data_IF_206378161289
#
_entry.id   IF_206378161289
#
_cell.length_a   1.000
_cell.length_b   1.000
_cell.length_c   1.000
_cell.angle_alpha   90.00
_cell.angle_beta   90.00
_cell.angle_gamma   90.00
#
_symmetry.space_group_name_H-M   'P 1'
#
loop_
_entity.id
_entity.type
_entity.pdbx_description
1 polymer ?
#
# COMPACT_ATOMS: atom_id res chain seq x y z
N UNK A 1 28.62 12.77 5.10
CA UNK A 1 27.42 13.81 5.39
C UNK A 1 26.23 12.86 5.35
N UNK A 2 25.76 12.67 6.48
CA UNK A 2 24.35 11.96 6.16
C UNK A 2 23.32 12.98 5.39
N UNK A 3 22.52 12.33 4.80
CA UNK A 3 21.94 12.80 3.19
C UNK A 3 20.97 14.21 4.29
N UNK A 4 20.49 15.56 3.89
CA UNK A 4 19.76 16.21 4.46
C UNK A 4 18.45 15.67 3.97
N UNK A 5 17.67 15.70 4.89
CA UNK A 5 15.84 15.36 4.40
C UNK A 5 15.47 17.03 3.88
N UNK A 6 14.96 17.19 2.58
CA UNK A 6 14.24 18.21 1.75
C UNK A 6 13.48 18.81 2.85
N UNK A 7 13.58 19.91 2.92
CA UNK A 7 12.54 21.25 3.87
C UNK A 7 11.19 20.69 3.61
N UNK A 8 10.75 21.20 4.62
CA UNK A 8 9.51 20.85 5.26
C UNK A 8 8.38 21.75 3.64
N UNK A 9 7.68 21.25 3.11
CA UNK A 9 6.73 21.92 2.19
C UNK A 9 5.82 23.14 3.47
N UNK A 10 5.46 24.35 1.88
CA UNK A 10 5.03 25.47 2.74
C UNK A 10 3.62 25.14 2.80
N UNK A 11 2.98 25.88 3.74
CA UNK A 11 1.71 25.76 4.73
C UNK A 11 1.68 24.44 5.25
N UNK A 12 0.01 23.93 4.63
CA UNK A 12 -0.83 22.59 4.62
C UNK A 12 0.05 21.52 4.09
N UNK A 13 0.88 21.73 2.78
CA UNK A 13 1.32 21.33 2.00
C UNK A 13 2.22 19.71 2.80
N UNK A 14 2.01 18.70 1.89
CA UNK A 14 2.91 17.59 2.53
C UNK A 14 3.38 16.49 1.09
N UNK A 15 4.66 15.92 1.81
CA UNK A 15 5.03 14.72 0.89
C UNK A 15 4.07 13.65 1.20
N UNK A 16 3.39 13.14 0.38
CA UNK A 16 2.85 11.34 0.74
C UNK A 16 3.15 10.42 -0.15
N UNK A 17 3.84 9.25 0.62
CA UNK A 17 3.88 7.77 0.21
C UNK A 17 2.70 7.44 0.19
N UNK A 18 2.65 6.53 -0.87
CA UNK A 18 1.50 5.88 -1.62
C UNK A 18 2.50 4.60 -1.78
N UNK A 19 1.65 3.17 -1.44
CA UNK A 19 2.00 1.98 -1.32
C UNK A 19 0.85 0.88 -0.90
N UNK A 20 1.41 -0.24 -2.36
CA UNK A 20 0.90 -1.37 -2.54
C UNK A 20 1.28 -2.49 -1.39
N UNK A 21 0.58 -3.22 -0.73
CA UNK A 21 1.36 -4.33 0.18
C UNK A 21 0.21 -5.55 0.33
N UNK A 22 0.47 -6.85 0.95
CA UNK A 22 -0.02 -7.66 0.53
C UNK A 22 -0.67 -8.40 -0.83
N UNK A 23 -1.33 -9.26 -0.97
CA UNK A 23 -1.75 -10.11 -2.37
C UNK A 23 -2.23 -8.77 -3.22
N UNK A 24 -2.02 -8.60 -4.37
CA UNK A 24 -2.52 -7.91 -5.06
C UNK A 24 -3.85 -7.93 -5.54
N UNK A 25 -4.35 -7.00 -5.82
CA UNK A 25 -6.15 -6.81 -6.42
C UNK A 25 -6.51 -6.45 -7.80
N UNK A 26 -7.37 -6.58 -8.23
CA UNK A 26 -7.67 -5.63 -9.46
C UNK A 26 -8.26 -4.40 -8.97
N UNK A 27 -8.01 -3.48 -9.49
CA UNK A 27 -7.85 -1.94 -8.98
C UNK A 27 -7.23 -1.35 -8.10
N UNK A 28 -6.12 -1.63 -7.79
CA UNK A 28 -5.08 -1.24 -6.81
C UNK A 28 -4.07 -0.21 -7.86
N UNK A 29 -3.91 -0.37 -9.24
CA UNK A 29 -3.58 0.84 -10.11
C UNK A 29 -4.10 1.64 -10.24
N UNK A 30 -5.50 1.80 -9.68
CA UNK A 30 -6.94 2.82 -9.97
C UNK A 30 -6.35 3.66 -8.82
N UNK A 31 -6.44 2.88 -7.64
CA UNK A 31 -6.79 3.47 -6.19
C UNK A 31 -5.15 4.33 -6.53
N UNK A 32 -3.96 4.11 -6.32
CA UNK A 32 -2.55 4.50 -6.71
C UNK A 32 -2.60 5.82 -7.26
N UNK A 33 -3.62 5.83 -8.32
CA UNK A 33 -3.60 6.99 -9.85
C UNK A 33 -4.43 7.58 -8.55
N UNK A 34 -5.53 7.52 -8.27
CA UNK A 34 -6.19 8.62 -7.79
C UNK A 34 -5.73 9.03 -6.35
N UNK A 35 -5.06 8.24 -5.98
CA UNK A 35 -3.70 9.32 -5.02
C UNK A 35 -2.69 10.41 -5.03
N UNK A 36 -2.06 9.41 -6.39
CA UNK A 36 -0.98 10.49 -6.79
C UNK A 36 -1.93 12.00 -7.44
N UNK A 37 -3.10 11.57 -8.12
CA UNK A 37 -3.44 12.70 -9.15
C UNK A 37 -4.07 13.74 -7.92
N UNK A 38 -4.58 13.35 -6.49
CA UNK A 38 -5.50 14.14 -5.78
C UNK A 38 -4.51 14.66 -5.16
N UNK A 39 -3.17 14.30 -4.62
CA UNK A 39 -2.15 14.79 -4.14
C UNK A 39 -1.44 15.95 -4.93
N UNK A 40 -1.09 15.59 -6.55
CA UNK A 40 -1.31 16.90 -6.67
C UNK A 40 -1.70 18.21 -7.69
N UNK A 41 -3.30 17.58 -7.46
CA UNK A 41 -3.91 18.50 -7.13
C UNK A 41 -4.32 19.91 -5.67
N UNK A 42 -3.98 18.63 -5.02
CA UNK A 42 -4.11 19.79 -3.07
C UNK A 42 -2.86 20.30 -3.14
N UNK A 43 -1.54 20.53 -4.03
CA UNK A 43 -0.87 20.98 -4.12
C UNK A 43 0.49 20.26 -2.85
N UNK A 44 0.28 19.41 -2.86
CA UNK A 44 1.17 17.75 -2.27
C UNK A 44 1.80 17.30 -3.08
N UNK A 45 3.09 16.96 -2.33
CA UNK A 45 4.24 15.50 -3.33
C UNK A 45 4.22 14.73 -3.27
N UNK A 46 3.29 13.50 -4.44
CA UNK A 46 3.14 12.25 -4.36
C UNK A 46 4.25 11.28 -4.46
N UNK A 47 4.55 10.30 -3.28
CA UNK A 47 5.94 9.73 -3.86
C UNK A 47 4.91 8.06 -3.78
N UNK A 48 5.66 7.07 -4.96
CA UNK A 48 5.18 5.84 -5.02
C UNK A 48 6.16 5.02 -4.20
N UNK A 49 6.15 4.21 -3.25
CA UNK A 49 6.92 3.34 -2.07
C UNK A 49 6.59 1.45 -3.24
N UNK A 50 8.02 1.16 -4.04
CA UNK A 50 7.71 -0.16 -4.93
C UNK A 50 8.23 -1.15 -3.87
N UNK A 51 7.41 -2.42 -4.11
CA UNK A 51 7.45 -3.46 -3.61
C UNK A 51 7.31 -3.74 -2.37
N UNK A 52 6.13 -2.83 -1.63
CA UNK A 52 5.34 -2.44 -0.65
C UNK A 52 5.94 -2.04 0.85
N UNK A 53 6.18 -2.76 1.69
CA UNK A 53 7.64 -2.66 2.93
C UNK A 53 8.68 -2.58 2.70
N UNK A 54 8.49 -3.97 1.90
CA UNK A 54 10.29 -4.00 1.41
C UNK A 54 11.15 -3.01 0.62
N UNK A 55 10.00 -2.33 -0.14
CA UNK A 55 10.76 -1.10 -0.99
C UNK A 55 11.08 0.38 0.28
N UNK A 56 10.10 0.30 1.53
CA UNK A 56 10.20 1.12 2.15
C UNK A 56 11.51 0.80 3.39
N UNK A 57 11.60 -0.42 3.69
CA UNK A 57 13.15 -1.00 4.26
C UNK A 57 14.23 -0.76 3.24
N UNK A 58 14.40 -0.71 2.39
CA UNK A 58 15.85 -0.47 1.39
C UNK A 58 16.28 0.74 0.94
N UNK A 59 14.57 1.28 0.89
CA UNK A 59 14.94 2.75 0.48
C UNK A 59 15.29 3.30 -0.44
N UNK A 60 16.09 4.06 -1.00
CA UNK A 60 17.11 5.05 -2.26
C UNK A 60 15.61 5.00 -3.31
N UNK A 61 16.16 4.17 -4.51
CA UNK A 61 15.38 4.13 -6.41
C UNK A 61 13.74 3.30 -5.88
N UNK A 62 13.36 2.43 -4.63
CA UNK A 62 11.94 2.31 -4.64
C UNK A 62 11.30 3.34 -3.62
N UNK A 63 11.73 4.17 -3.09
CA UNK A 63 10.74 5.77 -3.07
C UNK A 63 10.91 6.58 -3.77
N UNK A 64 10.06 6.07 -4.94
CA UNK A 64 10.27 7.55 -6.10
C UNK A 64 8.84 8.68 -6.13
N UNK A 65 9.29 10.09 -6.39
CA UNK A 65 8.61 11.35 -6.30
C UNK A 65 7.65 10.84 -7.90
N UNK A 66 6.42 10.75 -8.11
CA UNK A 66 5.58 11.15 -8.61
C UNK A 66 5.19 12.07 -9.51
N UNK A 67 4.71 12.41 -10.87
CA UNK A 67 4.60 12.88 -11.60
C UNK A 67 2.42 12.91 -12.12
N UNK A 68 2.39 13.43 -12.50
CA UNK A 68 0.75 13.56 -13.10
C UNK A 68 0.82 12.37 -14.59
N UNK A 69 1.91 12.23 -15.39
CA UNK A 69 2.06 11.33 -16.26
C UNK A 69 2.60 10.35 -16.13
N UNK A 70 3.13 10.27 -14.60
CA UNK A 70 3.32 8.84 -14.38
C UNK A 70 2.42 7.79 -13.73
N UNK A 71 1.54 8.02 -14.10
CA UNK A 71 -0.11 7.46 -13.48
C UNK A 71 -1.16 7.14 -14.43
N UNK A 72 -0.74 7.91 -16.08
CA UNK A 72 -1.69 7.52 -16.74
C UNK A 72 -1.74 6.59 -17.59
N UNK A 73 -3.13 6.16 -18.08
CA UNK A 73 -3.68 4.52 -18.51
C UNK A 73 -3.51 3.71 -16.87
N UNK A 74 -3.23 3.53 -15.82
CA UNK A 74 -2.91 2.80 -14.70
C UNK A 74 -4.80 2.33 -14.29
N UNK A 75 -5.66 3.02 -14.99
CA UNK A 75 -7.05 2.67 -14.29
C UNK A 75 -7.11 0.78 -15.31
N UNK A 76 -6.75 0.80 -16.46
CA UNK A 76 -6.78 -0.12 -17.43
C UNK A 76 -6.09 -1.44 -17.23
N UNK A 77 -4.58 -1.34 -16.08
CA UNK A 77 -4.16 -2.00 -15.76
C UNK A 77 -4.55 -2.97 -14.73
N UNK A 78 -3.96 -4.27 -14.61
CA UNK A 78 -3.90 -5.31 -13.91
C UNK A 78 -3.05 -5.18 -12.38
N UNK A 79 -3.19 -5.95 -11.73
CA UNK A 79 -2.60 -6.22 -10.58
C UNK A 79 -1.54 -4.74 -9.67
N UNK A 80 -0.89 -4.21 -9.41
CA UNK A 80 0.22 -3.16 -8.87
C UNK A 80 1.34 -3.22 -9.69
N UNK A 81 1.30 -1.81 -10.49
CA UNK A 81 2.63 -1.93 -11.33
C UNK A 81 3.44 -0.85 -10.07
N UNK A 82 3.34 -0.76 -8.84
CA UNK A 82 4.78 -0.37 -8.01
C UNK A 82 4.89 -1.61 -6.98
N UNK A 83 4.07 -3.00 -7.55
CA UNK A 83 4.57 -3.97 -6.60
C UNK A 83 4.00 -4.46 -5.40
N UNK A 84 4.34 -5.34 -4.96
CA UNK A 84 4.12 -5.61 -3.85
C UNK A 84 4.87 -7.16 -3.53
N UNK A 85 5.92 -6.99 -2.27
CA UNK A 85 6.45 -8.20 -1.80
C UNK A 85 6.43 -8.12 -0.12
N UNK A 86 6.86 -9.61 0.26
CA UNK A 86 6.49 -9.83 1.67
C UNK A 86 8.29 -9.30 2.34
N UNK A 87 7.68 -8.54 3.12
CA UNK A 87 9.03 -8.13 3.76
C UNK A 87 9.15 -8.25 5.16
N UNK A 88 9.79 -9.05 5.54
CA UNK A 88 10.58 -10.00 6.71
C UNK A 88 10.96 -8.89 7.71
N UNK A 89 12.07 -8.32 7.26
CA UNK A 89 12.56 -7.17 7.97
C UNK A 89 11.27 -6.35 8.51
N UNK A 90 10.63 -5.93 8.26
CA UNK A 90 9.18 -5.15 8.61
C UNK A 90 8.86 -5.80 9.47
N UNK A 91 8.73 -6.89 10.27
CA UNK A 91 8.24 -7.52 11.53
C UNK A 91 9.04 -7.00 12.23
N UNK A 92 10.70 -6.73 12.12
CA UNK A 92 11.75 -6.48 13.42
C UNK A 92 11.79 -4.90 13.58
N UNK A 93 11.82 -4.89 14.92
CA UNK A 93 11.94 -2.87 14.99
C UNK A 93 12.98 -2.41 14.27
N UNK A 94 14.39 -3.07 13.82
CA UNK A 94 15.65 -2.48 12.82
C UNK A 94 15.09 -2.37 11.74
N UNK A 95 14.13 -3.28 10.81
CA UNK A 95 13.27 -2.68 9.69
C UNK A 95 12.63 -1.51 9.60
N UNK A 96 11.54 -1.88 11.05
CA UNK A 96 10.63 -0.48 11.16
C UNK A 96 11.72 0.99 11.18
N UNK A 97 12.80 0.97 11.41
CA UNK A 97 13.75 1.96 11.88
C UNK A 97 14.44 2.42 11.11
N UNK A 98 14.40 1.56 10.14
CA UNK A 98 15.18 1.99 8.63
C UNK A 98 14.31 2.25 8.08
N UNK A 99 13.10 1.99 7.83
CA UNK A 99 11.39 2.39 7.30
C UNK A 99 11.31 4.10 7.35
N UNK A 100 11.31 4.16 9.01
CA UNK A 100 10.92 5.51 9.39
C UNK A 100 12.25 6.59 9.17
N UNK A 101 13.34 6.30 9.12
CA UNK A 101 14.69 6.86 8.36
C UNK A 101 14.69 7.32 6.93
N UNK A 102 14.32 6.11 6.20
CA UNK A 102 13.69 6.58 4.73
C UNK A 102 12.78 7.68 4.10
N UNK A 103 12.16 7.37 4.72
CA UNK A 103 10.41 8.13 4.75
C UNK A 103 10.77 9.74 5.53
N UNK A 104 11.48 9.84 6.95
CA UNK A 104 11.76 11.44 7.19
C UNK A 104 13.36 11.58 5.91
N UNK A 105 13.57 11.25 5.61
CA UNK A 105 15.07 11.13 4.62
C UNK A 105 14.34 11.98 3.26
N UNK A 106 13.50 11.60 2.76
CA UNK A 106 12.25 11.71 1.42
C UNK A 106 11.32 13.00 2.43
N UNK A 107 11.79 13.36 3.38
CA UNK A 107 10.91 14.39 4.05
C UNK A 107 9.29 13.76 3.70
N UNK A 108 9.17 12.72 3.85
CA UNK A 108 7.63 11.88 3.70
C UNK A 108 6.69 11.74 5.47
N UNK A 109 5.92 12.18 5.61
CA UNK A 109 5.18 12.22 6.94
C UNK A 109 3.85 12.04 7.41
N UNK A 110 3.29 11.48 5.76
CA UNK A 110 2.00 10.90 5.42
C UNK A 110 2.00 9.63 4.80
N UNK A 111 1.68 8.46 4.75
CA UNK A 111 1.40 6.95 4.33
C UNK A 111 -0.18 6.61 3.69
N UNK A 112 -0.16 6.32 2.53
CA UNK A 112 -1.48 5.97 2.00
C UNK A 112 -0.62 4.27 1.89
N UNK A 113 -1.92 3.41 2.11
CA UNK A 113 -1.49 1.99 2.45
C UNK A 113 -2.42 1.38 1.19
N UNK A 114 -2.66 0.79 0.34
CA UNK A 114 -3.61 -0.08 -0.24
C UNK A 114 -3.51 -1.67 0.04
N UNK A 115 -4.00 -2.60 0.64
CA UNK A 115 -4.03 -3.84 1.04
C UNK A 115 -4.94 -4.79 1.70
N UNK A 116 -4.13 -6.29 1.83
CA UNK A 116 -5.58 -6.80 3.05
C UNK A 116 -5.30 -6.12 4.31
N UNK A 117 -5.96 -6.87 5.00
CA UNK A 117 -5.76 -6.81 6.77
C UNK A 117 -4.58 -6.60 7.09
N UNK A 118 -3.62 -7.71 7.16
CA UNK A 118 -2.23 -7.52 7.34
C UNK A 118 -1.31 -6.56 7.84
N UNK A 119 -1.68 -6.04 5.92
CA UNK A 119 -0.86 -4.70 5.58
C UNK A 119 -1.12 -3.81 6.30
N UNK A 120 -2.49 -3.46 6.76
CA UNK A 120 -3.75 -2.19 7.52
C UNK A 120 -2.98 -2.71 8.78
N UNK A 121 -3.16 -3.47 9.64
CA UNK A 121 -2.41 -3.69 10.59
C UNK A 121 -0.87 -2.99 10.88
N UNK A 122 0.09 -3.68 10.28
CA UNK A 122 1.56 -3.34 10.07
C UNK A 122 1.70 -1.80 10.30
N UNK A 123 0.88 -0.94 9.34
CA UNK A 123 0.78 0.27 9.05
C UNK A 123 0.49 0.91 10.45
N UNK A 124 -0.88 0.50 11.21
CA UNK A 124 -1.00 1.07 12.61
C UNK A 124 0.14 1.03 14.11
N UNK A 125 0.46 -0.68 13.48
CA UNK A 125 1.60 -0.35 14.64
C UNK A 125 2.85 0.92 14.12
N UNK A 126 3.36 0.37 13.05
CA UNK A 126 4.13 1.21 12.71
C UNK A 126 3.68 2.95 13.05
N UNK A 127 2.70 3.21 12.81
CA UNK A 127 2.28 4.82 13.33
C UNK A 127 2.64 5.05 14.77
N UNK A 128 2.06 4.05 15.93
CA UNK A 128 1.84 3.87 17.42
C UNK A 128 3.47 3.98 17.57
N UNK A 129 4.42 3.32 16.90
CA UNK A 129 5.88 3.00 17.20
C UNK A 129 6.34 4.77 16.65
N UNK A 130 6.35 5.22 15.70
CA UNK A 130 6.42 6.79 14.97
C UNK A 130 7.79 7.08 16.29
N UNK A 131 6.73 7.95 17.14
CA UNK A 131 7.51 8.47 18.16
C UNK A 131 8.73 7.53 18.65
N UNK A 132 8.88 6.57 18.84
CA UNK A 132 9.87 5.60 19.66
C UNK A 132 11.06 5.48 18.57
N UNK A 133 10.50 5.36 17.00
CA UNK A 133 11.72 5.15 16.32
C UNK A 133 12.21 6.27 15.96
N UNK A 134 11.28 7.34 15.94
CA UNK A 134 12.01 8.53 15.73
C UNK A 134 13.27 9.14 16.80
N UNK A 135 12.76 8.47 17.98
CA UNK A 135 13.45 9.00 19.04
C UNK A 135 14.54 8.27 19.65
N UNK A 136 14.59 6.73 19.12
CA UNK A 136 15.91 6.27 18.47
C UNK A 136 17.02 6.92 17.33
N UNK A 137 16.66 6.98 16.65
CA UNK A 137 16.79 7.28 15.53
C UNK A 137 18.30 8.94 15.70
N UNK A 138 17.36 9.57 16.62
CA UNK A 138 17.97 10.62 17.59
C UNK A 138 19.09 10.08 18.58
N UNK A 139 18.80 9.30 19.12
CA UNK A 139 19.83 8.72 19.96
C UNK A 139 21.18 7.82 19.30
N UNK A 140 20.34 7.38 18.58
CA UNK A 140 21.43 6.61 17.11
C UNK A 140 22.48 7.67 16.78
N UNK A 141 22.28 8.93 16.86
CA UNK A 141 22.67 9.85 15.90
C UNK A 141 22.90 9.68 14.12
N UNK A 142 21.99 9.11 13.82
CA UNK A 142 21.30 8.83 12.81
C UNK A 142 20.29 9.86 11.92
N UNK A 143 19.92 11.03 12.48
CA UNK A 143 18.92 11.76 12.52
C UNK A 143 19.24 13.21 13.20
N UNK A 144 19.59 14.25 12.88
CA UNK A 144 19.54 15.34 14.09
C UNK A 144 17.74 15.56 14.40
N UNK A 145 17.79 16.40 15.27
CA UNK A 145 16.78 16.92 16.13
C UNK A 145 16.05 18.24 15.04
N UNK A 146 16.62 18.72 14.62
CA UNK A 146 16.16 19.91 13.43
C UNK A 146 15.80 18.92 12.41
N UNK A 147 16.18 17.77 11.73
CA UNK A 147 15.93 17.06 10.52
C UNK A 147 14.28 16.39 11.13
N UNK A 148 14.11 15.96 12.35
CA UNK A 148 13.00 15.44 12.90
C UNK A 148 11.83 15.86 13.03
N UNK A 149 12.62 17.35 13.55
CA UNK A 149 11.35 18.31 14.15
C UNK A 149 10.25 18.15 13.60
N UNK A 150 9.98 18.56 11.78
CA UNK A 150 8.94 18.59 11.52
C UNK A 150 7.93 17.20 11.10
N UNK A 151 8.65 15.87 11.35
CA UNK A 151 7.78 14.65 11.46
C UNK A 151 8.05 13.92 12.47
N UNK A 152 7.25 14.42 13.33
CA UNK A 152 7.21 14.11 14.57
C UNK A 152 6.02 13.36 14.47
N UNK A 153 4.87 13.18 13.88
CA UNK A 153 4.07 12.28 13.52
C UNK A 153 3.63 12.14 11.99
N UNK A 154 3.54 10.19 12.38
CA UNK A 154 2.96 9.76 10.57
C UNK A 154 2.04 9.54 10.76
N UNK A 155 0.86 10.08 9.61
CA UNK A 155 0.00 10.09 9.52
C UNK A 155 -0.67 8.86 8.50
N UNK A 156 -1.44 8.15 8.41
CA UNK A 156 -1.88 6.95 8.04
C UNK A 156 -2.98 6.64 6.95
N UNK A 157 -3.66 6.34 6.29
CA UNK A 157 -5.12 6.38 5.89
C UNK A 157 -4.94 5.06 4.85
N UNK A 158 -5.61 3.92 5.13
CA UNK A 158 -5.63 2.59 4.80
C UNK A 158 -6.76 2.64 3.96
N UNK A 159 -6.47 1.73 2.83
CA UNK A 159 -7.40 1.26 2.27
C UNK A 159 -7.42 -0.33 1.52
N UNK A 160 -8.86 -0.67 1.81
CA UNK A 160 -8.55 -2.49 1.47
C UNK A 160 -8.91 -3.03 0.16
N UNK A 161 -7.30 -3.11 0.27
CA UNK A 161 -7.20 -4.03 -1.22
C UNK A 161 -7.43 -5.86 -1.55
N UNK A 162 -8.31 -6.52 -1.71
CA UNK A 162 -8.79 -7.85 -1.48
C UNK A 162 -9.81 -8.60 -2.36
N UNK A 163 -9.61 -9.43 -2.92
CA UNK A 163 -10.63 -10.37 -3.70
C UNK A 163 -11.47 -10.71 -2.88
N UNK A 164 -11.05 -11.26 -1.59
CA UNK A 164 -11.69 -11.91 -0.31
C UNK A 164 -13.15 -11.59 0.45
N UNK A 165 -13.11 -9.92 -0.07
CA UNK A 165 -14.48 -9.47 0.77
C UNK A 165 -14.57 -9.68 2.12
N UNK A 166 -13.11 -9.90 3.08
CA UNK A 166 -13.17 -10.29 4.30
C UNK A 166 -12.55 -9.56 5.15
N UNK A 167 -12.96 -8.15 5.49
CA UNK A 167 -13.08 -7.05 6.20
C UNK A 167 -14.10 -6.39 6.34
N UNK A 168 -14.31 -6.70 8.05
CA UNK A 168 -15.65 -6.24 8.74
C UNK A 168 -15.42 -4.68 8.48
N UNK A 169 -16.80 -4.20 8.19
CA UNK A 169 -16.45 -2.87 8.13
C UNK A 169 -16.75 -1.72 6.93
N UNK A 170 -16.66 -2.75 5.98
CA UNK A 170 -16.67 -2.44 4.67
C UNK A 170 -17.50 -3.02 3.79
N UNK A 171 -18.56 -2.64 3.14
CA UNK A 171 -19.16 -3.16 2.20
C UNK A 171 -18.48 -4.53 1.13
N UNK A 172 -17.56 -3.73 0.40
CA UNK A 172 -16.82 -4.11 -0.86
C UNK A 172 -15.43 -3.85 -0.73
N UNK A 173 -14.13 -5.04 -0.64
CA UNK A 173 -13.35 -4.18 -1.15
C UNK A 173 -12.43 -4.15 -2.24
N UNK A 174 -11.69 -3.37 -2.72
CA UNK A 174 -10.81 -3.17 -3.97
C UNK A 174 -10.53 -4.39 -4.51
N UNK A 175 -11.74 -4.82 -5.48
CA UNK A 175 -11.24 -6.16 -6.38
C UNK A 175 -11.83 -7.23 -6.25
N UNK A 176 -13.18 -7.52 -5.00
CA UNK A 176 -14.26 -8.48 -4.53
C UNK A 176 -15.06 -8.54 -5.56
N UNK A 177 -15.23 -7.53 -6.55
CA UNK A 177 -16.65 -7.97 -7.44
C UNK A 177 -15.73 -8.23 -9.41
N UNK A 178 -14.37 -8.05 -8.92
CA UNK A 178 -13.64 -8.01 -10.25
C UNK A 178 -13.17 -9.45 -10.11
N UNK A 179 -13.13 -9.73 -9.02
CA UNK A 179 -12.67 -11.66 -8.62
C UNK A 179 -14.18 -12.02 -9.43
N UNK A 180 -15.01 -11.96 -8.17
CA UNK A 180 -16.44 -12.30 -8.81
C UNK A 180 -16.92 -12.44 -10.30
N UNK A 181 -16.74 -11.77 -10.81
CA UNK A 181 -16.84 -11.29 -12.55
C UNK A 181 -15.63 -12.22 -12.86
N UNK A 182 -14.77 -12.41 -12.85
CA UNK A 182 -14.19 -13.48 -13.36
C UNK A 182 -14.40 -15.38 -12.90
N UNK A 183 -14.75 -15.49 -11.73
CA UNK A 183 -15.28 -16.42 -11.51
C UNK A 183 -16.49 -16.71 -12.36
N UNK A 184 -17.55 -16.19 -12.49
CA UNK A 184 -19.16 -16.32 -13.11
C UNK A 184 -18.20 -16.57 -14.66
N UNK A 185 -17.29 -15.81 -15.41
CA UNK A 185 -17.18 -15.92 -16.99
C UNK A 185 -16.60 -17.20 -16.89
N UNK A 186 -15.75 -17.71 -15.97
CA UNK A 186 -15.40 -19.43 -16.07
C UNK A 186 -16.12 -20.39 -15.80
N UNK A 187 -17.06 -20.22 -14.58
CA UNK A 187 -18.21 -21.27 -14.71
C UNK A 187 -19.56 -21.06 -15.78
N UNK A 188 -19.55 -20.40 -16.44
CA UNK A 188 -20.30 -20.16 -17.96
C UNK A 188 -19.58 -20.71 -18.87
N UNK A 189 -18.36 -20.92 -19.09
CA UNK A 189 -17.39 -21.92 -19.73
C UNK A 189 -17.53 -23.28 -19.28
N UNK A 190 -17.88 -23.53 -18.36
CA UNK A 190 -17.88 -24.88 -17.84
C UNK A 190 -19.17 -25.24 -18.12
N UNK A 191 -20.51 -24.38 -17.82
CA UNK A 191 -21.57 -24.83 -17.92
C UNK A 191 -22.04 -25.37 -19.69
N UNK A 192 -21.16 -24.84 -20.38
CA UNK A 192 -21.64 -25.22 -22.10
C UNK A 192 -21.19 -26.68 -22.31
N UNK A 193 -20.26 -27.31 -21.47
CA UNK A 193 -19.76 -28.67 -21.68
C UNK A 193 -20.74 -29.29 -20.56
N UNK A 194 -20.69 -29.38 -19.59
CA UNK A 194 -21.44 -29.85 -18.56
C UNK A 194 -22.84 -30.16 -19.11
N UNK A 195 -23.43 -29.21 -19.50
CA UNK A 195 -25.40 -29.40 -20.20
C UNK A 195 -24.95 -30.39 -21.39
N UNK A 196 -23.71 -30.37 -22.23
CA UNK A 196 -23.38 -31.01 -23.35
C UNK A 196 -23.39 -32.52 -22.99
N UNK A 197 -23.37 -33.60 -21.99
CA UNK A 197 -22.59 -34.61 -21.52
C UNK A 197 -23.15 -34.90 -20.07
N UNK A 198 -24.40 -34.18 -19.55
CA UNK A 198 -24.60 -34.06 -18.55
C UNK A 198 -23.69 -34.61 -16.83
N UNK A 199 -22.71 -33.68 -17.47
CA UNK A 199 -21.81 -34.02 -16.13
C UNK A 199 -21.87 -32.91 -14.89
N UNK A 200 -21.80 -33.50 -13.95
CA UNK A 200 -21.27 -32.69 -12.47
C UNK A 200 -20.30 -32.15 -12.37
N UNK A 201 -19.73 -30.83 -12.05
CA UNK A 201 -18.89 -30.61 -11.53
C UNK A 201 -18.80 -29.92 -10.32
N UNK A 202 -17.18 -30.04 -9.87
CA UNK A 202 -17.20 -29.17 -8.30
C UNK A 202 -15.85 -28.62 -8.87
N UNK A 203 -16.01 -26.86 -9.01
CA UNK A 203 -15.68 -25.81 -9.03
C UNK A 203 -15.13 -25.00 -7.59
N UNK A 204 -14.06 -24.87 -7.22
CA UNK A 204 -12.95 -24.76 -5.82
C UNK A 204 -12.81 -23.17 -6.43
N UNK A 205 -13.35 -22.03 -5.64
CA UNK A 205 -12.31 -20.36 -5.74
C UNK A 205 -12.02 -20.42 -4.88
N UNK A 206 -11.37 -18.92 -4.76
CA UNK A 206 -10.20 -18.42 -3.89
C UNK A 206 -11.40 -17.39 -2.92
N UNK A 207 -11.19 -17.13 -1.88
CA UNK A 207 -11.99 -16.21 -1.00
C UNK A 207 -11.69 -16.76 0.66
N UNK A 208 -10.41 -17.21 1.03
CA UNK A 208 -9.45 -17.50 2.01
C UNK A 208 -10.45 -17.76 2.96
N UNK A 209 -11.06 -17.16 4.14
CA UNK A 209 -11.85 -17.75 5.19
C UNK A 209 -13.36 -16.63 5.27
N UNK A 210 -13.82 -16.08 4.32
CA UNK A 210 -14.81 -15.33 4.30
C UNK A 210 -15.87 -16.08 3.87
N UNK A 211 -16.10 -16.92 2.97
CA UNK A 211 -17.65 -17.94 2.80
C UNK A 211 -17.79 -18.86 3.53
N UNK A 212 -17.03 -18.95 4.98
CA UNK A 212 -16.88 -20.02 5.67
C UNK A 212 -17.75 -19.28 6.67
N UNK A 213 -17.88 -18.51 6.93
CA UNK A 213 -18.53 -17.69 7.97
C UNK A 213 -20.08 -16.52 7.93
N UNK A 214 -20.77 -17.05 7.22
CA UNK A 214 -22.21 -16.45 7.30
C UNK A 214 -22.98 -17.69 7.37
#
# INVERSE_FOLDING_TARGET
>A
MAPQPPPPLEGKKRRIAIMTSGGDSPGMNGVVRACVRMAIYKGCEPYCIYEGYEGLVQGGKLIKKMGWEDVRGWQSEGGTLIGTARCMAFYERPGRLQAAKNMVLNGIDALIICGGDGSLTGADKFRSEWPGLIKELIEKKELSEQQVAPFKHLNIVGLVGSIDNDMSGTDATIGCFSALGKICEMVDYIEQTASSHSRAFVIEVMGRHCAKSR
#
